data_IF_372360108976
#
_entry.id   IF_372360108976
#
_cell.length_a   1.000
_cell.length_b   1.000
_cell.length_c   1.000
_cell.angle_alpha   90.00
_cell.angle_beta   90.00
_cell.angle_gamma   90.00
#
_symmetry.space_group_name_H-M   'P 1'
#
loop_
_entity.id
_entity.type
_entity.pdbx_description
1 polymer ?
#
# COMPACT_ATOMS: atom_id res chain seq x y z
N UNK A 1 -12.78 -3.10 3.85
CA UNK A 1 -11.62 -2.55 2.90
C UNK A 1 -10.94 -3.55 2.20
N UNK A 2 -11.07 -3.87 0.88
CA UNK A 2 -10.30 -5.68 0.60
C UNK A 2 -9.02 -4.88 0.66
N UNK A 3 -7.96 -5.86 -0.08
CA UNK A 3 -6.62 -6.17 -0.07
C UNK A 3 -6.00 -5.36 -1.00
N UNK A 4 -6.60 -5.22 -1.98
CA UNK A 4 -6.00 -4.24 -3.06
C UNK A 4 -6.00 -2.98 -2.94
N UNK A 5 -7.40 -2.65 -2.06
CA UNK A 5 -7.50 -0.79 -1.56
C UNK A 5 -6.23 -0.50 -0.68
N UNK A 6 -6.25 -1.40 -0.11
CA UNK A 6 -5.30 -1.44 1.14
C UNK A 6 -3.82 -0.82 0.42
N UNK A 7 -3.46 -1.89 0.02
CA UNK A 7 -2.01 -2.07 -1.32
C UNK A 7 -2.05 -0.61 -1.66
N UNK A 8 -2.75 -0.40 -2.19
CA UNK A 8 -3.28 1.06 -3.63
C UNK A 8 -2.84 2.57 -2.08
N UNK A 9 -3.56 2.42 -1.34
CA UNK A 9 -2.98 3.55 -0.19
C UNK A 9 -2.16 3.52 0.42
N UNK A 10 -1.33 2.18 1.30
CA UNK A 10 0.21 2.43 0.93
C UNK A 10 1.01 2.53 0.18
N UNK A 11 0.61 2.19 -1.32
CA UNK A 11 1.59 2.99 -2.41
C UNK A 11 1.34 4.37 -2.24
N UNK A 12 0.37 5.01 -2.29
CA UNK A 12 0.10 6.85 -2.72
C UNK A 12 0.75 6.85 -1.24
N UNK A 13 1.00 6.54 -0.32
CA UNK A 13 1.48 6.96 1.20
C UNK A 13 3.32 7.10 0.96
N UNK A 14 3.47 6.47 0.54
CA UNK A 14 4.68 6.24 -0.07
C UNK A 14 5.38 6.76 -0.94
N UNK A 15 4.57 6.75 -2.10
CA UNK A 15 4.73 7.82 -3.31
C UNK A 15 4.62 9.18 -2.83
N UNK A 16 3.80 9.65 -1.95
CA UNK A 16 3.90 11.01 -1.46
C UNK A 16 4.98 11.42 -0.09
N UNK A 17 5.29 10.53 0.36
CA UNK A 17 6.42 10.01 1.59
C UNK A 17 8.38 10.78 0.75
N UNK A 18 8.24 9.73 -0.06
CA UNK A 18 9.74 9.50 -1.29
C UNK A 18 9.53 10.95 -2.46
N UNK A 19 8.79 11.21 -2.98
CA UNK A 19 8.65 12.14 -4.02
C UNK A 19 9.63 12.43 -4.64
N UNK A 20 10.45 12.89 -3.49
CA UNK A 20 11.83 13.59 -3.69
C UNK A 20 12.93 12.80 -3.33
N UNK A 21 12.76 11.45 -3.16
CA UNK A 21 14.18 10.45 -3.34
C UNK A 21 15.03 10.62 -3.95
N UNK A 22 16.41 10.59 -3.84
CA UNK A 22 17.82 9.98 -4.57
C UNK A 22 17.82 8.42 -4.65
N UNK A 23 16.64 7.91 -3.81
CA UNK A 23 17.71 6.55 -3.43
C UNK A 23 17.11 5.63 -4.37
N UNK A 24 18.07 5.01 -5.52
CA UNK A 24 17.27 4.06 -6.11
C UNK A 24 17.14 2.82 -6.09
N UNK A 25 17.31 2.43 -4.62
CA UNK A 25 16.58 1.14 -4.15
C UNK A 25 15.29 1.50 -3.91
N UNK A 26 14.91 2.62 -3.45
CA UNK A 26 13.20 3.62 -3.25
C UNK A 26 12.17 3.53 -4.28
N UNK A 27 13.08 3.73 -5.17
CA UNK A 27 12.54 4.53 -6.58
C UNK A 27 12.55 3.29 -7.37
N UNK A 28 13.13 2.20 -7.14
CA UNK A 28 12.70 0.57 -7.84
C UNK A 28 11.43 0.27 -7.11
N UNK A 29 11.55 0.02 -6.09
CA UNK A 29 10.74 -0.32 -4.96
C UNK A 29 9.18 -0.14 -5.17
N UNK A 30 9.28 1.08 -5.50
CA UNK A 30 7.96 1.89 -5.68
C UNK A 30 7.77 1.64 -6.97
N UNK A 31 8.30 2.06 -7.90
CA UNK A 31 8.04 1.34 -9.41
C UNK A 31 7.50 0.18 -9.46
N UNK A 32 8.05 -0.87 -8.86
CA UNK A 32 7.56 -2.29 -8.76
C UNK A 32 6.24 -2.67 -8.03
N UNK A 33 6.11 -1.57 -7.15
CA UNK A 33 4.47 -1.54 -6.46
C UNK A 33 3.80 -1.17 -6.79
N UNK A 34 3.57 -0.28 -8.10
CA UNK A 34 2.62 0.48 -9.02
C UNK A 34 1.25 -0.21 -9.55
N UNK A 35 0.41 0.19 -8.41
CA UNK A 35 -1.04 -0.47 -8.78
C UNK A 35 -1.55 -0.17 -10.04
N UNK A 36 -1.18 1.05 -10.29
CA UNK A 36 -2.18 1.55 -11.81
C UNK A 36 -1.16 1.44 -13.41
N UNK A 37 -0.30 0.76 -13.37
CA UNK A 37 0.32 0.51 -14.46
C UNK A 37 -0.47 -0.48 -15.24
N UNK A 38 -1.13 -1.38 -14.69
CA UNK A 38 -1.90 -2.41 -15.59
C UNK A 38 -3.70 -1.84 -15.04
N UNK A 39 -4.41 -3.08 -15.92
CA UNK A 39 -5.98 -2.80 -15.81
C UNK A 39 -6.03 -3.59 -14.64
N UNK A 40 -5.60 -4.72 -14.32
CA UNK A 40 -5.76 -5.69 -13.51
C UNK A 40 -5.70 -5.57 -12.32
N UNK A 41 -6.50 -5.92 -11.28
CA UNK A 41 -5.70 -5.95 -9.77
C UNK A 41 -4.00 -6.75 -10.03
N UNK A 42 -3.66 -5.66 -9.13
CA UNK A 42 -1.98 -6.34 -9.05
C UNK A 42 -1.17 -5.08 -9.31
N UNK A 43 0.10 -5.68 -8.87
CA UNK A 43 0.94 -4.04 -9.08
C UNK A 43 2.04 -4.21 -10.68
N UNK A 44 3.06 -3.59 -10.96
CA UNK A 44 3.79 -3.36 -11.89
C UNK A 44 4.68 -4.75 -12.21
N UNK A 45 5.18 -4.96 -11.20
CA UNK A 45 5.61 -6.35 -11.24
C UNK A 45 5.08 -7.37 -10.39
N UNK A 46 3.93 -8.07 -10.86
CA UNK A 46 3.27 -8.88 -10.44
C UNK A 46 3.35 -9.64 -9.03
N UNK A 47 4.80 -10.22 -8.82
CA UNK A 47 5.38 -11.12 -8.06
C UNK A 47 5.33 -10.16 -6.56
N UNK A 48 5.40 -8.80 -6.42
CA UNK A 48 5.30 -7.79 -5.36
C UNK A 48 3.96 -7.84 -4.97
N UNK A 49 3.09 -7.82 -5.66
CA UNK A 49 1.48 -7.96 -5.58
C UNK A 49 1.03 -9.32 -4.57
N UNK A 50 1.38 -10.36 -5.13
CA UNK A 50 1.71 -11.47 -4.53
C UNK A 50 2.35 -12.12 -3.55
N UNK A 51 3.01 -11.56 -2.86
CA UNK A 51 3.99 -11.69 -1.73
C UNK A 51 2.86 -10.84 -0.85
N UNK A 52 2.68 -9.58 -1.50
CA UNK A 52 1.57 -8.77 -0.44
C UNK A 52 0.77 -9.64 -0.15
N UNK A 53 0.13 -10.06 -1.33
CA UNK A 53 -1.26 -10.93 -0.58
C UNK A 53 -0.93 -12.18 0.76
N UNK A 54 0.37 -12.82 -0.15
CA UNK A 54 1.10 -13.60 0.89
C UNK A 54 1.17 -13.49 2.27
N UNK A 55 1.53 -12.42 3.09
CA UNK A 55 1.49 -11.57 4.02
C UNK A 55 0.40 -11.09 4.80
N UNK A 56 -0.64 -10.75 3.79
CA UNK A 56 -2.53 -10.61 4.26
C UNK A 56 -2.75 -11.82 4.43
N UNK A 57 -2.63 -12.83 3.85
CA UNK A 57 -3.53 -14.46 4.40
C UNK A 57 -4.90 -14.24 4.19
N UNK A 58 -5.43 -14.72 4.89
CA UNK A 58 -6.53 -14.69 5.70
C UNK A 58 -7.16 -13.30 6.71
N UNK A 59 -6.39 -12.40 6.79
CA UNK A 59 -6.54 -11.30 7.70
C UNK A 59 -8.04 -10.35 6.94
N UNK A 60 -8.99 -10.33 7.82
CA UNK A 60 -10.16 -9.15 7.66
C UNK A 60 -9.17 -7.90 7.53
N UNK A 61 -9.13 -7.03 6.63
CA UNK A 61 -8.99 -5.71 6.73
C UNK A 61 -9.88 -4.73 7.11
N UNK A 62 -9.97 -3.79 8.00
CA UNK A 62 -11.15 -2.85 8.34
C UNK A 62 -9.93 -1.22 8.37
N UNK A 63 -10.62 -0.02 7.96
CA UNK A 63 -10.06 1.21 8.24
C UNK A 63 -9.17 1.57 9.70
N UNK A 64 -9.43 0.49 10.77
CA UNK A 64 -9.43 0.69 11.81
C UNK A 64 -7.96 -0.04 11.81
N UNK A 65 -8.09 -1.27 11.96
CA UNK A 65 -6.70 -2.02 11.59
C UNK A 65 -5.68 -1.34 10.67
N UNK A 66 -5.95 -1.34 9.77
CA UNK A 66 -5.10 -1.36 8.44
C UNK A 66 -3.56 -0.39 8.36
N UNK A 67 -4.20 0.52 9.58
CA UNK A 67 -2.54 1.45 9.60
C UNK A 67 -1.70 0.00 10.29
N UNK A 68 -1.54 -0.51 10.76
CA UNK A 68 -0.96 -1.70 11.78
C UNK A 68 -0.44 -2.57 10.81
N UNK A 69 -1.27 -3.25 9.78
CA UNK A 69 -1.00 -3.73 9.11
C UNK A 69 -0.20 -3.39 7.82
N UNK A 70 -0.41 -1.91 7.65
CA UNK A 70 0.47 -1.03 7.07
C UNK A 70 1.87 -0.84 6.99
N UNK A 71 1.90 -1.09 8.25
CA UNK A 71 3.49 -0.92 9.35
C UNK A 71 4.15 -2.33 9.11
N UNK A 72 3.17 -3.19 9.43
CA UNK A 72 3.76 -4.67 9.50
C UNK A 72 4.13 -4.89 7.73
N UNK A 73 3.85 -4.88 7.01
CA UNK A 73 4.25 -4.75 5.54
C UNK A 73 5.23 -4.52 4.97
N UNK A 74 5.49 -3.23 5.19
CA UNK A 74 6.85 -2.76 4.89
C UNK A 74 8.00 -3.21 5.44
N UNK A 75 7.58 -3.33 6.87
CA UNK A 75 8.69 -4.09 7.59
C UNK A 75 9.12 -5.49 6.73
N UNK A 76 8.46 -6.11 6.40
CA UNK A 76 9.23 -7.25 5.58
C UNK A 76 9.63 -6.78 4.69
N UNK A 77 9.59 -6.39 4.07
CA UNK A 77 10.42 -5.41 2.42
C UNK A 77 12.04 -5.15 2.69
N UNK A 78 12.65 -5.85 2.10
CA UNK A 78 14.42 -6.17 2.38
C UNK A 78 14.88 -5.28 1.08
N UNK A 79 14.32 -4.99 0.02
CA UNK A 79 15.24 -4.51 -1.20
C UNK A 79 15.41 -3.11 -0.76
N UNK A 80 14.55 -2.32 -0.28
CA UNK A 80 14.73 -1.02 0.09
C UNK A 80 14.28 -0.91 1.51
N UNK A 81 14.73 0.15 2.51
CA UNK A 81 14.08 0.78 3.36
C UNK A 81 13.19 1.43 3.30
N UNK A 82 11.57 1.02 3.27
CA UNK A 82 10.76 2.37 3.22
C UNK A 82 9.76 2.56 5.10
N UNK A 83 10.24 2.22 5.75
CA UNK A 83 9.40 1.91 7.18
C UNK A 83 9.43 3.41 7.43
N UNK A 84 10.72 4.18 6.94
CA UNK A 84 10.45 5.82 7.66
C UNK A 84 9.17 6.42 7.72
N UNK A 85 8.39 6.16 6.16
CA UNK A 85 7.36 6.59 5.99
C UNK A 85 6.36 6.26 6.84
N UNK A 86 6.29 5.50 7.54
CA UNK A 86 5.08 5.03 8.66
C UNK A 86 5.81 5.47 10.43
N UNK A 87 6.81 5.88 10.40
CA UNK A 87 7.27 6.06 11.77
C UNK A 87 6.29 7.19 12.83
N UNK A 88 5.89 7.99 12.04
CA UNK A 88 5.04 9.18 12.88
C UNK A 88 3.72 9.31 12.29
N UNK A 89 3.30 8.15 11.61
CA UNK A 89 1.60 8.34 10.89
C UNK A 89 0.57 8.84 12.07
N UNK A 90 -0.08 9.56 11.96
CA UNK A 90 -1.36 10.15 12.71
C UNK A 90 -2.56 9.19 12.41
N UNK A 91 -2.57 7.98 13.53
CA UNK A 91 -3.81 7.13 13.00
C UNK A 91 -5.02 7.99 12.86
N UNK A 92 -5.57 8.82 12.94
CA UNK A 92 -6.38 9.67 12.94
C UNK A 92 -6.75 10.17 11.01
N UNK A 93 -5.37 10.90 10.66
CA UNK A 93 -5.11 11.35 9.58
C UNK A 93 -4.62 10.26 8.72
N UNK A 94 -4.49 9.03 8.75
CA UNK A 94 -4.39 8.23 8.14
C UNK A 94 -6.00 7.63 7.41
N UNK A 95 -6.49 7.25 8.97
CA UNK A 95 -8.24 7.00 8.61
C UNK A 95 -9.17 7.68 8.06
N UNK A 96 -8.74 8.76 8.17
CA UNK A 96 -9.45 10.04 7.51
C UNK A 96 -9.24 9.63 6.03
N UNK A 97 -7.66 9.89 5.44
CA UNK A 97 -7.39 9.11 4.31
C UNK A 97 -7.95 8.20 3.56
N UNK A 98 -8.00 7.09 4.19
CA UNK A 98 -8.83 5.88 3.92
C UNK A 98 -10.18 5.80 3.65
N UNK A 99 -10.88 6.39 4.29
CA UNK A 99 -12.64 6.83 4.58
C UNK A 99 -12.49 7.62 2.77
N UNK A 100 -12.06 8.89 2.65
CA UNK A 100 -11.66 9.52 1.86
C UNK A 100 -11.99 8.65 0.59
N UNK A 101 -10.35 7.90 0.34
CA UNK A 101 -10.36 7.25 -0.97
C UNK A 101 -11.58 5.96 -1.04
N UNK A 102 -12.09 5.55 0.34
CA UNK A 102 -13.26 4.51 -0.46
C UNK A 102 -14.49 4.71 -0.61
N UNK A 103 -14.68 6.01 -0.58
CA UNK A 103 -15.65 7.03 -0.75
C UNK A 103 -15.88 7.40 -2.39
N UNK A 104 -14.63 7.60 -3.20
CA UNK A 104 -14.23 8.13 -4.03
C UNK A 104 -13.97 6.74 -5.26
N UNK A 105 -15.14 7.01 -6.07
CA UNK A 105 -14.44 5.83 -7.26
C UNK A 105 -13.51 5.90 -7.69
N UNK A 106 -12.70 4.46 -7.40
CA UNK A 106 -10.92 4.16 -7.48
C UNK A 106 -11.20 2.65 -8.03
N UNK A 107 -10.21 2.09 -8.71
CA UNK A 107 -9.50 1.09 -9.10
C UNK A 107 -9.59 0.35 -7.83
N UNK A 108 -10.32 -1.20 -8.42
CA UNK A 108 -10.58 -2.38 -7.32
C UNK A 108 -11.54 -1.99 -6.02
N UNK A 109 -12.87 -1.03 -6.51
CA UNK A 109 -13.49 -0.95 -5.16
C UNK A 109 -14.66 -2.14 -5.72
N UNK A 110 -14.64 -2.80 -6.57
CA UNK A 110 -15.54 -3.85 -6.61
C UNK A 110 -14.99 -5.24 -6.53
N UNK A 111 -13.63 -5.30 -6.40
CA UNK A 111 -12.84 -6.46 -5.44
C UNK A 111 -13.35 -6.96 -4.24
N UNK A 112 -14.32 -7.88 -4.15
CA UNK A 112 -14.49 -8.17 -2.68
C UNK A 112 -13.95 -8.96 -2.15
N UNK A 113 -12.87 -9.54 -3.07
CA UNK A 113 -11.59 -10.33 -1.99
C UNK A 113 -10.98 -9.82 -1.23
#
# INVERSE_FOLDING_TARGET
MNRFELFSLIYFWLSRFYKNTTDDRVINQLSEMNPFLWDDIGSADPAVYDDYCAFIGDRKITVENSLDIAKGYVQIIDYADITEAFLNVDHEQWEKGCREYLSADHKGADDSK
#
